data_IF_900092888588
#
_entry.id   IF_900092888588
#
_cell.length_a   1.000
_cell.length_b   1.000
_cell.length_c   1.000
_cell.angle_alpha   90.00
_cell.angle_beta   90.00
_cell.angle_gamma   90.00
#
_symmetry.space_group_name_H-M   'P 1'
#
loop_
_entity.id
_entity.type
_entity.pdbx_description
1 polymer ?
#
# COMPACT_ATOMS: atom_id res chain seq x y z
N UNK A 1 -10.70 -22.51 -27.74
CA UNK A 1 -11.21 -21.35 -26.63
C UNK A 1 -10.13 -21.51 -25.32
N UNK A 2 -9.25 -20.58 -25.39
CA UNK A 2 -8.28 -20.49 -24.12
C UNK A 2 -9.12 -19.57 -23.15
N UNK A 3 -9.08 -20.58 -21.92
CA UNK A 3 -9.56 -20.28 -20.96
C UNK A 3 -8.30 -19.26 -20.18
N UNK A 4 -8.48 -17.88 -20.48
CA UNK A 4 -7.47 -17.36 -19.18
C UNK A 4 -8.09 -17.54 -18.01
N UNK A 5 -7.54 -18.50 -17.09
CA UNK A 5 -8.13 -18.65 -15.85
C UNK A 5 -6.72 -18.19 -14.91
N UNK A 6 -6.47 -17.45 -14.29
CA UNK A 6 -5.48 -17.24 -13.28
C UNK A 6 -4.46 -16.45 -13.75
N UNK A 7 -4.92 -14.71 -13.71
CA UNK A 7 -4.29 -13.50 -13.62
C UNK A 7 -4.93 -13.29 -12.15
N UNK A 8 -4.81 -13.47 -11.07
CA UNK A 8 -5.00 -13.11 -9.47
C UNK A 8 -5.07 -11.74 -9.68
N UNK A 9 -6.60 -11.04 -9.49
CA UNK A 9 -6.70 -9.46 -9.66
C UNK A 9 -5.74 -9.29 -8.31
N UNK A 10 -4.73 -8.20 -8.44
CA UNK A 10 -3.58 -8.38 -7.01
C UNK A 10 -4.39 -6.90 -7.18
N UNK A 11 -4.70 -6.85 -5.64
CA UNK A 11 -5.44 -5.89 -5.22
C UNK A 11 -4.99 -4.47 -5.35
N UNK A 12 -3.90 -4.48 -5.95
CA UNK A 12 -3.28 -2.86 -6.27
C UNK A 12 -3.06 -2.69 -7.66
N UNK A 13 -4.30 -3.25 -8.37
CA UNK A 13 -3.98 -2.51 -10.02
C UNK A 13 -5.31 -1.23 -9.93
N UNK A 14 -4.33 -0.21 -10.21
CA UNK A 14 -4.74 1.09 -9.94
C UNK A 14 -5.40 1.40 -11.20
N UNK A 15 -7.28 1.69 -10.41
CA UNK A 15 -8.40 2.08 -11.51
C UNK A 15 -8.03 3.50 -11.96
N UNK A 16 -7.65 4.67 -11.04
CA UNK A 16 -7.59 6.01 -11.47
C UNK A 16 -6.17 6.53 -10.88
N UNK A 17 -5.53 7.49 -11.11
CA UNK A 17 -4.42 8.28 -10.69
C UNK A 17 -4.47 9.78 -10.60
N UNK A 18 -4.08 9.90 -9.71
CA UNK A 18 -4.39 11.68 -9.85
C UNK A 18 -2.99 11.86 -9.00
N UNK A 19 -1.85 12.95 -9.75
CA UNK A 19 -0.78 13.34 -9.31
C UNK A 19 -0.13 13.14 -10.55
N UNK A 20 1.15 13.76 -10.30
CA UNK A 20 2.49 13.90 -11.16
C UNK A 20 3.08 12.53 -12.13
N UNK A 21 3.29 12.29 -13.20
CA UNK A 21 3.34 11.50 -14.16
C UNK A 21 4.86 11.53 -15.02
N UNK A 22 6.02 10.72 -14.60
CA UNK A 22 7.17 10.92 -14.99
C UNK A 22 7.61 8.90 -16.08
N UNK A 23 7.69 9.46 -17.29
CA UNK A 23 7.93 8.19 -18.04
C UNK A 23 6.70 7.25 -18.30
N UNK A 24 5.44 8.06 -18.06
CA UNK A 24 4.25 7.35 -18.51
C UNK A 24 4.10 6.50 -16.85
N UNK A 25 4.46 7.22 -15.71
CA UNK A 25 4.51 6.38 -14.88
C UNK A 25 4.39 7.14 -13.17
N UNK A 26 3.55 6.89 -12.00
CA UNK A 26 3.27 7.88 -10.72
C UNK A 26 4.67 8.33 -10.58
N UNK A 27 5.03 9.11 -10.37
CA UNK A 27 6.05 10.02 -10.03
C UNK A 27 5.30 11.47 -9.02
N UNK A 28 6.34 11.72 -7.99
CA UNK A 28 6.31 12.77 -7.32
C UNK A 28 4.78 12.57 -5.88
N UNK A 29 4.23 13.89 -5.81
CA UNK A 29 3.29 13.34 -4.96
C UNK A 29 2.03 12.89 -5.83
N UNK A 30 0.79 12.01 -5.13
CA UNK A 30 -0.25 11.68 -5.86
C UNK A 30 -0.91 10.80 -5.34
N UNK A 31 -2.34 10.19 -5.82
CA UNK A 31 -3.37 9.80 -5.19
C UNK A 31 -3.66 8.70 -6.00
N UNK A 32 -3.95 7.38 -5.89
CA UNK A 32 -3.88 6.37 -6.58
C UNK A 32 -5.12 5.95 -6.00
N UNK A 33 -6.20 5.47 -6.90
CA UNK A 33 -7.61 4.79 -6.59
C UNK A 33 -7.39 3.38 -7.02
N UNK A 34 -7.68 2.49 -6.27
CA UNK A 34 -7.19 1.01 -6.65
C UNK A 34 -8.79 0.11 -6.99
N UNK A 35 -8.90 -0.52 -8.18
CA UNK A 35 -9.97 -1.47 -8.51
C UNK A 35 -10.28 -2.36 -7.31
N UNK A 36 -9.87 -2.58 -6.15
CA UNK A 36 -10.35 -3.16 -5.14
C UNK A 36 -11.38 -2.46 -4.05
N UNK A 37 -11.02 -0.85 -4.69
CA UNK A 37 -11.80 -0.10 -3.68
C UNK A 37 -11.23 0.85 -2.83
N UNK A 38 -10.04 0.29 -2.21
CA UNK A 38 -8.84 1.30 -1.42
C UNK A 38 -8.26 2.11 -2.31
N UNK A 39 -7.64 2.87 -1.44
CA UNK A 39 -6.88 4.25 -2.17
C UNK A 39 -5.34 4.40 -1.44
N UNK A 40 -4.44 4.86 -1.98
CA UNK A 40 -3.17 5.38 -1.83
C UNK A 40 -2.61 6.81 -1.96
N UNK A 41 -2.65 7.39 -0.62
CA UNK A 41 -1.94 8.96 -0.90
C UNK A 41 -0.59 9.53 -0.79
N UNK A 42 0.16 9.41 -1.47
CA UNK A 42 1.94 10.06 -0.72
C UNK A 42 2.66 9.73 -1.80
N UNK A 43 3.76 9.59 -1.84
CA UNK A 43 4.98 10.08 -2.46
C UNK A 43 5.22 8.43 -3.56
N UNK A 44 5.26 8.96 -5.09
CA UNK A 44 5.77 7.99 -6.06
C UNK A 44 7.09 8.32 -6.73
N UNK A 45 7.49 7.27 -6.81
CA UNK A 45 9.25 6.96 -8.03
C UNK A 45 8.64 5.76 -8.55
N UNK A 46 9.56 6.35 -9.81
CA UNK A 46 8.79 4.94 -11.26
C UNK A 46 7.44 4.26 -11.08
N UNK A 47 6.34 4.71 -10.49
CA UNK A 47 5.21 3.84 -10.41
C UNK A 47 5.33 2.63 -9.18
N UNK A 48 6.04 3.29 -8.52
CA UNK A 48 5.92 2.85 -6.78
C UNK A 48 5.79 3.60 -5.84
N UNK A 49 5.18 3.52 -4.87
CA UNK A 49 4.93 3.93 -3.74
C UNK A 49 5.81 4.21 -2.59
N UNK A 50 6.78 5.44 -2.30
CA UNK A 50 7.91 5.65 -1.48
C UNK A 50 7.69 6.76 -0.64
N UNK A 51 8.81 7.04 -0.18
CA UNK A 51 8.65 7.81 1.23
C UNK A 51 7.42 8.08 2.12
N UNK A 52 6.75 9.42 2.42
CA UNK A 52 5.51 9.21 3.18
C UNK A 52 4.74 8.76 2.41
N UNK A 53 3.19 7.90 2.82
CA UNK A 53 2.17 7.87 2.56
C UNK A 53 1.02 7.19 3.53
N UNK A 54 -0.36 7.20 2.79
CA UNK A 54 -1.25 7.30 3.73
C UNK A 54 -2.32 5.69 2.52
N UNK A 55 -2.42 4.61 3.22
CA UNK A 55 -2.83 3.58 2.63
C UNK A 55 -4.85 3.59 3.28
N UNK A 56 -5.73 3.00 2.79
CA UNK A 56 -6.67 3.60 2.42
C UNK A 56 -7.29 1.95 2.51
N UNK A 57 -8.68 1.24 3.58
CA UNK A 57 -9.24 0.45 3.08
C UNK A 57 -10.68 0.82 2.50
N UNK A 58 -11.43 0.69 1.68
CA UNK A 58 -12.43 0.69 0.22
C UNK A 58 -14.05 1.41 1.37
N UNK A 59 -13.86 1.52 2.79
CA UNK A 59 -14.55 1.86 3.62
C UNK A 59 -14.38 3.23 3.50
N UNK A 60 -12.66 4.08 3.20
CA UNK A 60 -12.18 5.02 3.66
C UNK A 60 -11.58 5.06 4.88
N UNK A 61 -11.90 4.07 5.50
CA UNK A 61 -10.89 4.06 6.94
C UNK A 61 -9.40 3.91 6.72
N UNK A 62 -8.60 4.26 7.81
CA UNK A 62 -6.81 4.85 7.91
C UNK A 62 -6.58 3.37 7.66
N UNK A 63 -6.16 2.79 6.90
CA UNK A 63 -5.48 1.12 7.22
C UNK A 63 -3.74 1.37 7.46
N UNK A 64 -2.78 2.36 6.58
CA UNK A 64 -2.07 2.75 7.04
C UNK A 64 -1.21 3.82 6.77
N UNK A 65 -0.44 4.65 7.54
CA UNK A 65 0.46 5.82 7.76
C UNK A 65 1.60 5.52 8.37
N UNK A 66 2.38 5.77 6.84
CA UNK A 66 4.18 6.10 7.55
C UNK A 66 4.70 5.52 6.38
N UNK A 67 6.37 5.43 6.46
CA UNK A 67 7.18 4.74 5.42
C UNK A 67 6.65 4.44 4.12
N UNK A 68 7.25 4.45 2.57
CA UNK A 68 7.47 3.21 1.95
C UNK A 68 8.41 3.44 1.42
N UNK A 69 9.00 1.95 0.66
CA UNK A 69 10.21 2.00 0.27
C UNK A 69 9.99 0.74 -0.84
N UNK A 70 9.94 1.05 -2.55
CA UNK A 70 10.16 0.29 -3.75
C UNK A 70 8.59 -0.49 -3.42
N UNK A 71 7.33 0.40 -3.13
CA UNK A 71 6.25 0.04 -3.24
C UNK A 71 5.47 -0.97 -1.74
N UNK A 72 6.51 -1.08 -1.13
CA UNK A 72 6.15 -1.62 0.06
C UNK A 72 5.88 -1.19 1.93
N UNK A 73 5.85 -1.62 2.38
CA UNK A 73 5.42 -0.75 3.82
C UNK A 73 6.83 -1.11 4.68
N UNK A 74 7.86 0.28 4.81
CA UNK A 74 8.91 0.46 5.42
C UNK A 74 9.27 1.63 6.31
N UNK A 75 10.57 1.37 7.38
CA UNK A 75 10.51 2.26 8.13
C UNK A 75 9.74 2.23 9.55
N UNK A 76 9.18 3.71 9.87
CA UNK A 76 8.47 4.19 11.10
C UNK A 76 6.86 3.91 10.37
N UNK A 77 5.98 3.54 10.92
CA UNK A 77 4.45 3.40 10.72
C UNK A 77 3.56 2.97 11.56
N UNK A 78 2.64 3.29 11.53
CA UNK A 78 1.47 2.79 11.93
C UNK A 78 0.39 2.19 11.10
N UNK A 79 -0.37 1.38 11.56
CA UNK A 79 -1.33 0.63 10.42
C UNK A 79 -3.08 0.65 11.70
N UNK A 80 -3.82 0.40 11.14
CA UNK A 80 -5.13 0.07 11.78
C UNK A 80 -6.23 -0.77 11.70
N UNK A 81 -6.67 -1.48 11.96
CA UNK A 81 -8.04 -2.33 12.01
C UNK A 81 -8.99 -1.58 10.60
N UNK A 82 -10.22 -2.14 10.32
CA UNK A 82 -11.22 -1.72 9.42
C UNK A 82 -12.24 -0.98 10.45
N UNK A 83 -11.82 -0.85 12.00
CA UNK A 83 -12.76 -0.06 13.03
C UNK A 83 -12.04 0.72 13.27
N UNK A 84 -10.93 1.41 12.99
CA UNK A 84 -9.96 2.72 12.58
C UNK A 84 -9.16 2.21 14.13
N UNK A 85 -9.35 1.21 14.44
CA UNK A 85 -8.11 1.13 16.10
C UNK A 85 -6.83 0.60 15.87
N UNK A 86 -6.26 0.90 16.03
CA UNK A 86 -4.73 1.20 16.05
C UNK A 86 -4.38 -0.70 16.32
N UNK A 87 -4.11 -1.21 15.26
CA UNK A 87 -3.31 -2.53 15.01
C UNK A 87 -1.54 -2.72 15.52
N UNK A 88 -0.98 -1.85 14.97
CA UNK A 88 0.21 -1.80 15.34
C UNK A 88 1.28 -0.13 15.51
N UNK A 89 2.05 0.39 16.12
CA UNK A 89 2.91 1.08 15.76
C UNK A 89 4.13 0.49 16.03
N UNK A 90 5.36 1.22 14.89
CA UNK A 90 6.54 0.71 15.06
C UNK A 90 7.13 0.27 13.76
N UNK A 91 8.36 -0.10 13.21
CA UNK A 91 8.99 -0.27 13.15
C UNK A 91 8.73 -1.68 11.47
N UNK A 92 8.37 -1.00 10.03
CA UNK A 92 8.30 -2.16 9.43
C UNK A 92 9.57 -2.16 8.43
N UNK A 93 9.82 -3.45 7.91
CA UNK A 93 10.44 -4.14 6.94
C UNK A 93 9.53 -5.22 5.99
N UNK A 94 9.50 -4.24 4.48
CA UNK A 94 8.95 -5.27 3.58
C UNK A 94 7.54 -5.73 3.88
N UNK A 95 7.04 -4.40 4.14
CA UNK A 95 5.23 -5.21 4.36
C UNK A 95 5.00 -5.93 5.69
N UNK A 96 6.42 -6.06 6.82
CA UNK A 96 5.73 -6.83 7.89
C UNK A 96 6.61 -5.71 9.10
N UNK A 97 5.46 -5.78 10.06
CA UNK A 97 6.32 -5.16 11.55
C UNK A 97 7.95 -6.30 11.98
N UNK A 98 8.54 -5.86 12.38
CA UNK A 98 9.65 -5.94 12.88
C UNK A 98 9.66 -7.02 13.99
N UNK A 99 8.83 -6.66 14.89
CA UNK A 99 8.64 -7.30 15.95
C UNK A 99 7.81 -8.29 16.40
N UNK A 100 7.13 -8.75 14.87
CA UNK A 100 5.69 -9.94 14.87
C UNK A 100 6.44 -10.72 15.12
N UNK A 101 6.00 -12.12 15.73
CA UNK A 101 7.15 -13.35 15.93
C UNK A 101 6.70 -13.63 15.03
N UNK A 102 7.98 -14.01 14.20
CA UNK A 102 8.38 -14.79 13.35
C UNK A 102 7.71 -16.26 13.78
N UNK A 103 6.87 -17.15 12.96
CA UNK A 103 5.73 -18.13 13.51
C UNK A 103 6.71 -19.26 13.31
N UNK A 104 7.30 -19.53 14.40
CA UNK A 104 8.21 -20.35 15.12
C UNK A 104 7.07 -21.61 15.30
N UNK A 105 7.28 -22.24 13.57
CA UNK A 105 6.05 -23.71 13.43
C UNK A 105 6.97 -24.57 14.32
N UNK A 106 6.10 -25.36 15.31
CA UNK A 106 6.56 -26.00 16.36
C UNK A 106 6.48 -27.78 15.03
#
# INVERSE_FOLDING_TARGET
MAIIENLTLSNNVIANYEGEIEDSKPHGLGNAYYRSGGRYEGQWKEGKRCGQGKEYYPDGTLRYEGEWEDGGRSGQGKSYYTDGNLAYEGKWIKDRPENFPRSTSF
#
